data_IF_028217039785
#
_entry.id   IF_028217039785
#
_cell.length_a   1.000
_cell.length_b   1.000
_cell.length_c   1.000
_cell.angle_alpha   90.00
_cell.angle_beta   90.00
_cell.angle_gamma   90.00
#
_symmetry.space_group_name_H-M   'P 1'
#
loop_
_entity.id
_entity.type
_entity.pdbx_description
1 polymer ?
#
# COMPACT_ATOMS: atom_id res chain seq x y z
N UNK A 1 -20.99 10.80 -5.75
CA UNK A 1 -20.74 9.81 -6.62
C UNK A 1 -20.44 8.35 -5.57
N UNK A 2 -20.48 7.29 -5.53
CA UNK A 2 -19.48 6.16 -5.27
C UNK A 2 -18.82 5.88 -5.68
N UNK A 3 -17.57 5.41 -4.56
CA UNK A 3 -16.54 5.22 -4.96
C UNK A 3 -16.06 3.76 -5.05
N UNK A 4 -15.25 3.30 -6.13
CA UNK A 4 -14.82 1.61 -5.69
C UNK A 4 -13.42 1.86 -5.61
N UNK A 5 -12.99 1.54 -4.40
CA UNK A 5 -11.85 1.88 -3.90
C UNK A 5 -10.58 0.55 -3.99
N UNK A 6 -9.37 0.70 -4.20
CA UNK A 6 -8.55 -0.25 -3.96
C UNK A 6 -7.74 -0.44 -3.07
N UNK A 7 -7.51 -0.96 -2.06
CA UNK A 7 -6.88 -0.90 -0.62
C UNK A 7 -5.57 -1.94 -0.54
N UNK A 8 -4.71 -1.44 -0.83
CA UNK A 8 -3.35 -3.14 -0.85
C UNK A 8 -2.75 -2.28 0.22
N UNK A 9 -2.72 -3.40 1.09
CA UNK A 9 -1.85 -3.69 2.65
C UNK A 9 -3.32 -3.58 3.28
N UNK A 10 -4.05 -3.92 3.09
CA UNK A 10 -5.67 -3.68 3.73
C UNK A 10 -5.75 -4.70 5.36
N UNK A 11 -4.88 -5.62 5.32
CA UNK A 11 -5.18 -6.51 5.97
C UNK A 11 -4.24 -5.97 7.22
N UNK A 12 -3.61 -5.37 6.81
CA UNK A 12 -2.35 -4.77 7.93
C UNK A 12 -3.09 -4.11 8.98
N UNK A 13 -2.26 -3.54 10.36
CA UNK A 13 -2.85 -2.67 11.29
C UNK A 13 -3.70 -1.36 10.62
N UNK A 14 -2.96 -0.39 10.28
CA UNK A 14 -3.61 0.95 9.10
C UNK A 14 -4.73 0.46 8.49
N UNK A 15 -4.30 -0.28 7.68
CA UNK A 15 -5.59 -0.74 6.15
C UNK A 15 -6.97 -1.10 6.68
N UNK A 16 -6.64 -2.52 7.53
CA UNK A 16 -8.08 -2.80 8.03
C UNK A 16 -8.95 -1.32 8.41
N UNK A 17 -8.21 -0.57 10.10
CA UNK A 17 -8.79 0.47 10.49
C UNK A 17 -9.46 1.67 9.39
N UNK A 18 -8.80 2.05 8.49
CA UNK A 18 -9.02 2.79 7.07
C UNK A 18 -10.30 1.78 6.22
N UNK A 19 -10.60 0.51 6.52
CA UNK A 19 -11.50 -0.29 5.28
C UNK A 19 -12.82 -0.14 6.35
N UNK A 20 -12.91 -0.54 7.82
CA UNK A 20 -13.48 -0.51 9.08
C UNK A 20 -14.31 0.70 8.99
N UNK A 21 -13.69 1.91 8.60
CA UNK A 21 -14.17 3.90 8.53
C UNK A 21 -14.85 3.58 7.35
N UNK A 22 -13.91 3.38 6.41
CA UNK A 22 -14.86 3.50 4.62
C UNK A 22 -15.91 2.66 4.43
N UNK A 23 -16.42 1.40 5.04
CA UNK A 23 -17.73 0.92 5.08
C UNK A 23 -18.46 1.45 6.20
N UNK A 24 -18.30 2.24 7.11
CA UNK A 24 -19.36 3.53 7.41
C UNK A 24 -19.68 4.47 6.89
N UNK A 25 -19.17 4.67 5.49
CA UNK A 25 -19.45 6.01 4.54
C UNK A 25 -19.98 5.19 3.41
N UNK A 26 -20.12 6.22 2.27
CA UNK A 26 -20.90 6.04 1.09
C UNK A 26 -20.11 5.30 -0.29
N UNK A 27 -19.56 4.81 0.60
CA UNK A 27 -18.43 3.69 -0.28
C UNK A 27 -19.55 2.60 -1.55
N UNK A 28 -18.83 2.52 -2.65
CA UNK A 28 -19.30 1.54 -3.84
C UNK A 28 -19.45 -0.21 -3.47
N UNK A 29 -17.78 0.08 -3.43
CA UNK A 29 -17.25 -1.40 -3.29
C UNK A 29 -15.86 -1.01 -2.55
N UNK A 30 -15.03 -1.89 -1.83
CA UNK A 30 -13.54 -2.18 -1.61
C UNK A 30 -12.99 -3.26 -1.62
N UNK A 31 -11.81 -3.16 -2.49
CA UNK A 31 -11.63 -4.36 -2.93
C UNK A 31 -9.94 -4.14 -2.22
N UNK A 32 -9.49 -5.15 -0.82
CA UNK A 32 -8.46 -5.26 -0.37
C UNK A 32 -7.08 -6.66 -1.16
N UNK A 33 -6.01 -5.81 -1.05
CA UNK A 33 -5.47 -6.68 -2.11
C UNK A 33 -4.22 -6.78 -0.74
N UNK A 34 -3.84 -7.66 -0.32
CA UNK A 34 -2.69 -8.32 0.86
C UNK A 34 -2.24 -9.87 0.70
N UNK A 35 -1.24 -10.15 0.61
CA UNK A 35 0.02 -11.44 0.36
C UNK A 35 -0.71 -12.37 1.75
N UNK A 36 -0.55 -11.67 2.76
CA UNK A 36 -1.05 -12.36 4.24
C UNK A 36 0.31 -12.70 4.79
N UNK A 37 1.36 -12.39 4.20
CA UNK A 37 3.21 -12.61 4.24
C UNK A 37 3.36 -13.02 5.99
N UNK A 38 4.01 -13.72 6.36
CA UNK A 38 4.64 -13.78 7.49
C UNK A 38 5.86 -13.05 8.34
N UNK A 39 5.57 -11.66 7.25
CA UNK A 39 6.18 -10.40 8.15
C UNK A 39 5.82 -10.35 9.95
N UNK A 40 4.62 -10.73 10.11
CA UNK A 40 4.12 -10.96 11.38
C UNK A 40 3.13 -12.05 11.59
N UNK A 41 2.97 -12.71 12.47
CA UNK A 41 1.77 -13.65 12.89
C UNK A 41 0.76 -13.41 11.89
N UNK A 42 0.23 -14.20 10.73
CA UNK A 42 -0.95 -14.44 9.51
C UNK A 42 -2.06 -14.41 10.17
N UNK A 43 -2.32 -14.84 11.25
CA UNK A 43 -3.64 -14.98 11.94
C UNK A 43 -4.15 -13.59 12.80
N UNK A 44 -3.14 -12.85 12.65
CA UNK A 44 -3.64 -11.19 13.41
C UNK A 44 -4.55 -10.40 11.82
N UNK A 45 -3.54 -10.60 10.72
CA UNK A 45 -4.03 -9.89 9.54
C UNK A 45 -5.39 -10.98 9.07
N UNK A 46 -5.79 -12.22 9.70
CA UNK A 46 -6.81 -12.86 9.37
C UNK A 46 -7.69 -12.13 10.03
N UNK A 47 -8.00 -11.89 11.38
CA UNK A 47 -8.46 -11.48 12.13
C UNK A 47 -9.06 -9.83 12.04
N UNK A 48 -7.92 -9.72 11.62
CA UNK A 48 -8.47 -7.83 11.48
C UNK A 48 -9.40 -8.05 10.15
N UNK A 49 -9.46 -8.61 9.02
CA UNK A 49 -9.93 -8.55 8.18
C UNK A 49 -11.28 -9.22 8.26
N UNK A 50 -11.89 -9.99 9.05
CA UNK A 50 -12.86 -10.71 9.54
C UNK A 50 -14.12 -9.77 9.94
N UNK A 51 -14.56 -8.37 10.73
CA UNK A 51 -15.17 -8.19 10.63
C UNK A 51 -15.64 -7.22 9.38
N UNK A 52 -14.98 -6.94 8.46
CA UNK A 52 -15.57 -6.61 6.77
C UNK A 52 -15.76 -7.52 6.18
N UNK A 53 -15.61 -8.75 6.31
CA UNK A 53 -16.21 -9.87 5.53
C UNK A 53 -17.49 -10.66 5.35
N UNK A 54 -17.65 -10.10 6.13
CA UNK A 54 -19.81 -10.12 6.25
C UNK A 54 -20.10 -8.65 4.97
N UNK A 55 -19.85 -7.54 5.03
CA UNK A 55 -20.28 -6.56 4.29
C UNK A 55 -20.32 -6.71 2.89
N UNK A 56 -21.39 -7.19 1.91
CA UNK A 56 -20.82 -7.37 0.62
C UNK A 56 -20.41 -6.40 -0.18
N UNK A 57 -19.92 -5.67 0.36
CA UNK A 57 -19.27 -3.77 -0.42
C UNK A 57 -17.64 -4.61 0.00
N UNK A 58 -17.65 -5.53 0.16
CA UNK A 58 -15.71 -5.60 1.26
C UNK A 58 -15.57 -7.20 -0.12
N UNK A 59 -14.04 -6.68 -0.76
CA UNK A 59 -13.46 -8.36 -0.93
C UNK A 59 -12.60 -8.41 -0.70
N UNK A 60 -11.99 -8.89 -0.14
CA UNK A 60 -10.09 -9.84 0.11
C UNK A 60 -9.53 -10.40 -1.04
N UNK A 61 -8.70 -10.08 -2.06
CA UNK A 61 -8.10 -10.96 -2.75
C UNK A 61 -6.58 -10.91 -2.33
N UNK A 62 -6.13 -11.86 -1.79
CA UNK A 62 -4.80 -13.06 -1.49
C UNK A 62 -3.77 -12.73 -2.63
N UNK A 63 -3.34 -11.86 -2.35
CA UNK A 63 -2.60 -11.30 -3.67
C UNK A 63 -1.14 -10.43 -3.38
N UNK A 64 -0.26 -10.88 -3.77
CA UNK A 64 1.34 -10.28 -3.96
C UNK A 64 1.67 -9.35 -4.82
N UNK A 65 1.34 -7.68 -4.42
CA UNK A 65 1.59 -7.10 -5.36
C UNK A 65 3.38 -6.83 -6.41
N UNK A 66 3.77 -7.46 -5.78
CA UNK A 66 5.07 -8.23 -7.34
C UNK A 66 3.95 -9.18 -8.60
N UNK A 67 3.30 -9.98 -8.12
CA UNK A 67 2.70 -10.30 -9.16
C UNK A 67 1.70 -9.47 -9.94
N UNK A 68 2.40 -9.12 -10.79
CA UNK A 68 1.71 -8.58 -12.03
C UNK A 68 0.49 -8.87 -12.69
N UNK A 69 0.59 -10.10 -12.78
CA UNK A 69 -0.26 -10.96 -13.91
C UNK A 69 -1.90 -11.19 -12.74
N UNK A 70 -1.59 -11.50 -11.50
CA UNK A 70 -2.80 -11.73 -10.74
C UNK A 70 -3.24 -9.68 -10.73
N UNK A 71 -2.66 -9.37 -10.02
CA UNK A 71 -3.05 -7.70 -10.33
C UNK A 71 -4.00 -7.58 -11.58
N UNK A 72 -3.48 -7.93 -13.01
CA UNK A 72 -3.76 -7.22 -13.82
C UNK A 72 -5.12 -7.82 -14.39
N UNK A 73 -5.61 -9.14 -13.55
CA UNK A 73 -6.30 -10.07 -13.59
C UNK A 73 -7.64 -9.07 -12.85
N UNK A 74 -7.31 -8.73 -11.42
CA UNK A 74 -7.78 -7.83 -10.59
C UNK A 74 -9.01 -6.41 -11.43
N UNK A 75 -7.52 -5.78 -11.99
CA UNK A 75 -8.39 -4.92 -12.81
C UNK A 75 -9.16 -5.12 -14.16
N UNK A 76 -9.25 -5.92 -14.84
CA UNK A 76 -10.15 -6.54 -15.86
C UNK A 76 -11.15 -6.69 -15.15
N UNK A 77 -11.43 -7.59 -13.93
CA UNK A 77 -12.92 -7.53 -13.16
C UNK A 77 -13.34 -6.45 -12.91
N UNK A 78 -12.62 -5.34 -12.48
CA UNK A 78 -13.72 -4.59 -12.14
C UNK A 78 -12.55 -3.12 -12.57
N UNK A 79 -13.43 -1.79 -12.08
CA UNK A 79 -13.07 -0.15 -12.37
C UNK A 79 -12.50 0.01 -11.15
N UNK A 80 -11.85 0.75 -10.74
CA UNK A 80 -11.58 1.66 -9.53
C UNK A 80 -10.88 2.87 -9.56
N UNK A 81 -11.39 4.00 -8.84
CA UNK A 81 -11.80 5.60 -8.93
C UNK A 81 -10.43 5.86 -8.37
N UNK A 82 -10.05 4.99 -6.80
CA UNK A 82 -9.08 5.33 -6.27
C UNK A 82 -8.38 3.98 -5.84
N UNK A 83 -6.95 4.16 -5.84
CA UNK A 83 -5.74 3.68 -5.10
C UNK A 83 -5.29 3.58 -3.58
N UNK A 84 -5.18 2.98 -2.28
CA UNK A 84 -4.97 3.80 -1.48
C UNK A 84 -3.76 2.38 -1.30
N UNK A 85 -2.28 3.12 -1.38
CA UNK A 85 -1.50 1.76 -1.53
C UNK A 85 -0.47 1.65 -0.22
N UNK A 86 -1.19 1.15 0.58
CA UNK A 86 -0.19 1.00 1.75
C UNK A 86 0.67 -0.62 1.82
N UNK A 87 0.44 -1.42 0.99
CA UNK A 87 1.26 -2.35 1.37
C UNK A 87 3.16 -2.02 1.26
N UNK A 88 3.52 -2.50 1.71
CA UNK A 88 4.62 -2.48 1.70
C UNK A 88 6.05 -3.65 2.70
N UNK A 89 6.95 -3.92 2.49
CA UNK A 89 7.93 -4.62 3.87
C UNK A 89 7.88 -3.42 4.77
N UNK A 90 8.04 -2.79 5.59
CA UNK A 90 7.99 -2.10 7.00
C UNK A 90 9.20 -2.55 7.49
N UNK A 91 9.69 -1.32 8.23
CA UNK A 91 10.67 -1.50 9.27
C UNK A 91 12.24 -1.48 8.70
N UNK A 92 13.15 -0.49 9.01
CA UNK A 92 14.25 -0.18 9.36
C UNK A 92 15.83 -1.16 9.52
N UNK A 93 15.63 -2.06 10.52
CA UNK A 93 16.21 -3.36 10.63
C UNK A 93 16.22 -4.05 10.00
N UNK A 94 14.65 -4.98 9.94
CA UNK A 94 14.69 -6.07 8.60
C UNK A 94 14.92 -5.38 7.22
N UNK A 95 14.73 -4.42 6.85
CA UNK A 95 15.51 -4.02 5.04
C UNK A 95 16.88 -3.93 5.23
N UNK A 96 17.66 -3.53 6.28
CA UNK A 96 19.19 -3.96 6.04
C UNK A 96 19.56 -5.84 5.98
N UNK A 97 18.85 -6.46 6.31
CA UNK A 97 18.64 -7.54 6.20
C UNK A 97 18.27 -8.03 5.29
N UNK A 98 17.08 -7.55 4.59
CA UNK A 98 16.58 -8.48 3.33
C UNK A 98 16.52 -6.92 2.11
N UNK A 99 17.53 -6.69 1.97
CA UNK A 99 17.50 -4.99 1.00
C UNK A 99 16.98 -5.51 -0.18
N UNK A 100 17.33 -6.47 -1.16
CA UNK A 100 16.29 -6.78 -2.27
C UNK A 100 15.28 -6.99 -2.06
N UNK A 101 14.31 -7.92 -1.05
CA UNK A 101 13.22 -8.48 -0.66
C UNK A 101 12.22 -6.57 -0.81
N UNK A 102 12.94 -6.07 0.26
CA UNK A 102 12.15 -4.49 -0.09
C UNK A 102 12.13 -3.46 -1.13
N UNK A 103 13.04 -3.94 -2.18
CA UNK A 103 13.45 -3.43 -3.18
C UNK A 103 12.13 -4.04 -4.11
N UNK A 104 12.37 -5.44 -4.42
CA UNK A 104 11.31 -6.00 -5.21
C UNK A 104 9.73 -5.39 -4.68
N UNK A 105 9.31 -5.33 -3.68
CA UNK A 105 7.80 -5.60 -3.16
C UNK A 105 7.96 -4.08 -2.99
N UNK A 106 8.70 -3.01 -2.77
CA UNK A 106 7.91 -1.72 -2.32
C UNK A 106 8.49 -0.30 -3.51
N UNK A 107 9.62 -1.28 -4.67
CA UNK A 107 10.09 -0.61 -6.14
C UNK A 107 9.04 -1.18 -6.44
N UNK A 108 9.68 -2.36 -7.22
CA UNK A 108 8.50 -3.01 -8.21
C UNK A 108 7.30 -3.29 -7.78
N UNK A 109 6.60 -3.90 -6.73
CA UNK A 109 5.38 -3.48 -6.21
C UNK A 109 4.58 -2.41 -6.55
N UNK A 110 5.30 -1.31 -6.02
CA UNK A 110 4.42 -0.06 -6.22
C UNK A 110 4.30 0.39 -7.91
N UNK A 111 5.55 -0.03 -8.29
CA UNK A 111 5.56 0.28 -10.08
C UNK A 111 4.40 0.04 -10.73
N UNK A 112 4.57 -1.60 -10.34
CA UNK A 112 3.29 -2.49 -11.21
C UNK A 112 1.87 -1.72 -10.46
N UNK A 113 1.54 -0.87 -9.69
CA UNK A 113 -0.06 -0.45 -9.20
C UNK A 113 0.03 0.65 -10.06
N UNK A 114 1.22 1.65 -10.29
CA UNK A 114 1.43 2.89 -10.79
C UNK A 114 1.04 2.66 -12.03
N UNK A 115 1.55 1.71 -12.99
CA UNK A 115 1.31 1.20 -14.34
C UNK A 115 0.09 0.66 -14.73
N UNK A 116 -0.53 -0.02 -13.82
CA UNK A 116 -1.94 -0.50 -13.70
C UNK A 116 -3.36 0.52 -13.80
N UNK A 117 -2.98 1.71 -12.59
CA UNK A 117 -3.43 2.79 -12.10
C UNK A 117 -3.30 3.61 -13.76
N UNK A 118 -2.37 3.75 -14.51
CA UNK A 118 -2.38 4.75 -15.51
C UNK A 118 -3.05 3.91 -16.82
N UNK A 119 -2.61 2.58 -16.80
CA UNK A 119 -3.63 1.41 -18.23
C UNK A 119 -5.19 1.62 -17.85
N UNK A 120 -5.66 1.62 -16.61
CA UNK A 120 -6.72 1.78 -16.28
C UNK A 120 -7.48 3.23 -15.92
N UNK A 121 -6.56 4.02 -16.16
CA UNK A 121 -7.28 5.58 -16.04
C UNK A 121 -7.48 5.81 -14.81
N UNK A 122 -7.03 4.83 -13.20
CA UNK A 122 -7.33 5.34 -12.46
C UNK A 122 -7.23 6.67 -11.44
N UNK A 123 -8.48 7.80 -11.25
CA UNK A 123 -8.42 8.89 -10.82
C UNK A 123 -7.32 9.25 -9.41
N UNK A 124 -7.46 8.48 -8.19
CA UNK A 124 -6.45 9.11 -7.35
C UNK A 124 -5.72 8.01 -7.28
N UNK A 125 -4.30 8.02 -6.85
CA UNK A 125 -3.75 7.29 -6.32
C UNK A 125 -3.28 8.04 -4.76
N UNK A 126 -3.55 7.20 -3.79
CA UNK A 126 -2.70 7.62 -2.62
C UNK A 126 -1.38 6.66 -1.93
N UNK A 127 -0.66 7.31 -1.58
CA UNK A 127 0.63 6.60 -1.28
C UNK A 127 1.20 6.57 -0.09
N UNK A 128 1.03 5.72 0.76
CA UNK A 128 1.43 5.64 2.37
C UNK A 128 3.49 5.75 2.51
N UNK A 129 3.43 7.12 2.46
CA UNK A 129 5.05 7.24 2.72
C UNK A 129 5.42 6.73 4.23
N UNK A 130 6.53 7.30 4.61
CA UNK A 130 6.55 7.06 6.12
C UNK A 130 8.21 8.14 6.30
N UNK A 131 7.97 8.73 7.37
CA UNK A 131 9.00 9.29 8.25
C UNK A 131 10.13 8.97 8.35
N UNK A 132 10.70 7.70 8.09
CA UNK A 132 11.86 7.30 7.71
C UNK A 132 12.28 8.11 6.39
N UNK A 133 11.46 8.93 5.48
CA UNK A 133 12.65 9.17 4.08
C UNK A 133 13.18 10.31 4.20
N UNK A 134 12.70 11.05 5.44
CA UNK A 134 14.02 12.19 5.71
C UNK A 134 15.12 11.82 6.45
N UNK A 135 15.46 10.34 7.12
CA UNK A 135 16.66 10.51 7.07
C UNK A 135 17.70 10.88 8.12
N UNK A 136 18.50 11.87 7.80
CA UNK A 136 19.45 12.52 8.77
C UNK A 136 18.95 14.17 8.70
N UNK A 137 17.86 13.78 9.60
CA UNK A 137 17.50 15.71 9.78
C UNK A 137 17.41 15.86 10.79
N UNK A 138 18.09 17.00 11.61
CA UNK A 138 18.18 17.92 12.28
C UNK A 138 17.31 18.16 13.22
N UNK A 139 16.15 19.14 12.33
CA UNK A 139 14.82 19.55 12.48
C UNK A 139 14.00 18.66 13.28
N UNK A 140 13.00 18.81 14.26
CA UNK A 140 12.15 18.48 14.72
C UNK A 140 10.97 19.10 15.49
N UNK A 141 10.25 19.21 15.19
CA UNK A 141 9.29 18.12 14.10
C UNK A 141 9.55 18.15 12.98
N UNK A 142 9.52 16.83 12.02
CA UNK A 142 9.94 17.32 10.55
C UNK A 142 8.23 17.50 10.15
N UNK A 143 8.32 18.51 8.90
CA UNK A 143 7.49 18.91 8.31
C UNK A 143 7.57 18.29 6.46
N UNK A 144 6.49 18.10 5.93
CA UNK A 144 6.61 17.53 4.57
C UNK A 144 6.83 18.56 3.76
N UNK A 145 7.51 19.59 3.71
CA UNK A 145 7.99 20.49 2.81
C UNK A 145 10.01 20.06 3.18
N UNK A 146 10.48 19.61 4.42
CA UNK A 146 11.58 19.12 4.72
C UNK A 146 12.17 18.30 3.60
N UNK A 147 12.77 18.58 2.86
CA UNK A 147 13.43 17.72 1.44
C UNK A 147 14.12 16.47 2.18
N UNK A 148 14.25 15.13 1.13
CA UNK A 148 14.31 13.79 1.05
C UNK A 148 15.48 14.02 0.48
N UNK A 149 16.34 13.60 0.94
CA UNK A 149 18.01 13.85 1.03
C UNK A 149 18.79 12.47 1.11
N UNK A 150 19.06 11.74 2.23
CA UNK A 150 19.62 11.26 2.81
C UNK A 150 19.08 9.86 3.40
N UNK A 151 18.42 9.10 2.47
CA UNK A 151 17.83 7.71 3.21
C UNK A 151 19.17 7.13 4.10
N UNK A 152 18.69 6.55 5.30
CA UNK A 152 19.49 6.15 6.05
C UNK A 152 19.37 4.26 6.15
N UNK A 153 18.31 4.09 5.44
CA UNK A 153 18.14 2.44 5.22
C UNK A 153 17.89 2.30 4.25
N UNK A 154 17.45 1.02 3.63
CA UNK A 154 16.86 0.38 2.38
C UNK A 154 15.37 0.63 2.42
N UNK A 155 15.06 0.50 3.28
CA UNK A 155 13.34 0.95 3.82
C UNK A 155 13.20 2.01 3.38
N UNK A 156 13.68 3.18 4.15
CA UNK A 156 13.80 4.82 3.77
C UNK A 156 13.78 5.09 2.06
N UNK A 157 15.10 4.21 1.41
CA UNK A 157 14.79 5.09 0.16
C UNK A 157 14.35 3.94 -0.70
N UNK A 158 13.28 2.95 0.02
CA UNK A 158 12.58 2.53 -1.14
C UNK A 158 11.36 3.38 -1.45
N UNK A 159 11.16 3.85 0.11
CA UNK A 159 9.84 4.56 0.64
C UNK A 159 10.09 6.21 -0.43
N UNK A 160 11.26 6.67 -0.16
CA UNK A 160 11.30 7.81 -1.03
C UNK A 160 11.06 7.37 -2.59
N UNK A 161 11.78 6.53 -3.05
CA UNK A 161 11.39 5.78 -4.30
C UNK A 161 10.40 5.76 -4.95
N UNK A 162 9.38 5.36 -3.91
CA UNK A 162 8.06 5.33 -4.06
C UNK A 162 7.36 6.70 -4.26
N UNK A 163 7.70 7.38 -3.70
CA UNK A 163 7.08 8.87 -3.70
C UNK A 163 7.55 9.86 -4.87
N UNK A 164 8.64 9.21 -5.58
CA UNK A 164 9.29 9.86 -6.53
C UNK A 164 8.29 9.50 -8.06
N UNK A 165 8.46 8.06 -7.80
CA UNK A 165 7.53 7.70 -8.84
C UNK A 165 6.21 7.82 -8.58
N UNK A 166 5.40 8.32 -7.46
CA UNK A 166 4.02 9.03 -7.71
C UNK A 166 3.85 10.22 -8.05
N UNK A 167 4.95 11.05 -8.30
CA UNK A 167 5.22 12.32 -8.77
C UNK A 167 5.39 12.23 -10.39
N UNK A 168 5.76 11.31 -11.07
CA UNK A 168 6.14 10.87 -12.29
C UNK A 168 4.79 10.90 -13.34
#
# INVERSE_FOLDING_TARGET
MKKNLLITGGAGFIGSHLVDHLLRTNVEHITVVDDLNDFYEPEIKRANTHPAREDPRYRLAEVDIRDRGRLNGLFGEQSFDCIVHLAARAGVRPSLAQPELYSETNINGTLNLLELARQHKVKQFVFGSSSSVYGINAKVPFSEDDPIRQPISPYAATKGAGMMLHHG
#
